data_IF_775601319016
#
_entry.id   IF_775601319016
#
_cell.length_a   1.000
_cell.length_b   1.000
_cell.length_c   1.000
_cell.angle_alpha   90.00
_cell.angle_beta   90.00
_cell.angle_gamma   90.00
#
_symmetry.space_group_name_H-M   'P 1'
#
loop_
_entity.id
_entity.type
_entity.pdbx_description
1 polymer ?
#
# COMPACT_ATOMS: atom_id res chain seq x y z
N UNK A 1 24.57 16.03 -3.59
CA UNK A 1 24.11 16.00 -5.24
C UNK A 1 24.79 14.45 -5.26
N UNK A 2 23.45 13.73 -5.89
CA UNK A 2 23.50 12.84 -6.91
C UNK A 2 22.30 12.44 -7.07
N UNK A 3 21.30 12.59 -7.62
CA UNK A 3 20.31 12.16 -7.60
C UNK A 3 19.95 11.23 -8.85
N UNK A 4 20.04 9.63 -7.78
CA UNK A 4 20.03 9.12 -8.61
C UNK A 4 18.03 8.49 -8.67
N UNK A 5 17.72 9.00 -9.63
CA UNK A 5 16.24 8.38 -10.45
C UNK A 5 16.64 6.90 -9.93
N UNK A 6 15.34 6.55 -9.64
CA UNK A 6 15.30 4.98 -9.61
C UNK A 6 14.99 4.60 -11.11
N UNK A 7 16.16 4.42 -11.85
CA UNK A 7 15.90 3.91 -13.98
C UNK A 7 15.17 2.98 -13.20
N UNK A 8 14.05 2.49 -14.07
CA UNK A 8 13.72 1.00 -14.44
C UNK A 8 14.58 0.65 -14.85
N UNK A 9 15.70 -0.39 -14.61
CA UNK A 9 16.45 -1.15 -15.53
C UNK A 9 16.56 -2.16 -14.79
N UNK A 10 15.00 -3.19 -15.69
CA UNK A 10 15.36 -4.60 -15.97
C UNK A 10 13.81 -5.06 -16.90
N UNK A 11 14.14 -4.43 -18.29
CA UNK A 11 13.77 -4.36 -19.41
C UNK A 11 14.57 -5.49 -20.38
N UNK A 12 15.58 -5.36 -20.51
CA UNK A 12 15.98 -6.10 -21.11
C UNK A 12 16.91 -7.39 -21.00
N UNK A 13 16.17 -8.71 -21.38
CA UNK A 13 16.04 -10.24 -21.71
C UNK A 13 14.84 -10.69 -21.45
N UNK A 14 14.08 -9.86 -22.17
CA UNK A 14 12.42 -10.99 -22.34
C UNK A 14 12.47 -10.99 -23.76
N UNK A 15 11.54 -12.45 -23.76
CA UNK A 15 11.15 -12.74 -25.29
C UNK A 15 10.28 -11.67 -25.69
N UNK A 16 10.24 -11.30 -27.34
CA UNK A 16 9.03 -10.16 -27.62
C UNK A 16 8.01 -10.33 -27.23
N UNK A 17 7.32 -11.42 -27.23
CA UNK A 17 6.03 -12.10 -27.23
C UNK A 17 5.51 -11.81 -25.42
N UNK A 18 6.18 -11.66 -24.57
CA UNK A 18 6.01 -11.99 -23.16
C UNK A 18 5.72 -10.25 -22.96
N UNK A 19 6.82 -9.55 -23.25
CA UNK A 19 6.31 -7.98 -23.22
C UNK A 19 5.08 -7.41 -24.42
N UNK A 20 4.77 -7.84 -24.84
CA UNK A 20 3.79 -7.91 -26.01
C UNK A 20 2.44 -7.93 -24.59
N UNK A 21 2.41 -9.20 -24.22
CA UNK A 21 1.10 -9.48 -23.02
C UNK A 21 1.18 -8.98 -21.77
N UNK A 22 2.25 -8.67 -21.68
CA UNK A 22 2.50 -8.03 -20.53
C UNK A 22 1.69 -6.30 -20.70
N UNK A 23 1.99 -5.52 -21.96
CA UNK A 23 1.19 -4.32 -22.34
C UNK A 23 -0.05 -4.21 -22.49
N UNK A 24 -0.29 -5.99 -22.65
CA UNK A 24 -1.94 -5.96 -23.35
C UNK A 24 -2.85 -5.95 -21.95
N UNK A 25 -1.59 -6.65 -20.83
CA UNK A 25 -2.65 -6.89 -19.95
C UNK A 25 -3.01 -5.53 -18.61
N UNK A 26 -1.64 -5.11 -18.73
CA UNK A 26 -1.56 -3.60 -17.75
C UNK A 26 -2.79 -2.61 -18.95
N UNK A 27 -2.64 -2.79 -20.03
CA UNK A 27 -3.79 -1.74 -21.08
C UNK A 27 -5.04 -1.61 -20.95
N UNK A 28 -5.85 -3.38 -20.42
CA UNK A 28 -7.11 -3.67 -19.99
C UNK A 28 -7.47 -3.13 -18.34
N UNK A 29 -6.25 -3.34 -17.50
CA UNK A 29 -6.97 -2.64 -16.38
C UNK A 29 -6.57 -1.00 -16.06
N UNK A 30 -5.66 -0.41 -17.23
CA UNK A 30 -6.48 0.78 -17.57
C UNK A 30 -7.75 1.30 -18.17
N UNK A 31 -8.16 0.36 -19.12
CA UNK A 31 -9.29 0.85 -19.80
C UNK A 31 -10.38 0.60 -18.54
N UNK A 32 -10.34 -0.09 -17.56
CA UNK A 32 -11.54 -0.75 -16.67
C UNK A 32 -11.20 0.56 -15.67
N UNK A 33 -9.83 1.22 -15.31
CA UNK A 33 -9.77 2.25 -14.11
C UNK A 33 -10.12 3.13 -14.87
N UNK A 34 -9.94 3.54 -16.07
CA UNK A 34 -10.96 5.09 -16.43
C UNK A 34 -12.32 4.94 -16.78
N UNK A 35 -12.98 3.93 -16.31
CA UNK A 35 -14.26 4.10 -16.39
C UNK A 35 -15.57 4.99 -16.46
N UNK A 36 -14.93 4.84 -14.53
CA UNK A 36 -15.73 6.32 -13.71
C UNK A 36 -15.02 7.08 -13.94
N UNK A 37 -15.59 8.47 -14.25
CA UNK A 37 -15.33 9.77 -14.66
C UNK A 37 -15.78 10.52 -12.88
N UNK A 38 -15.39 11.07 -12.54
CA UNK A 38 -15.81 12.33 -11.52
C UNK A 38 -16.91 12.50 -11.14
N UNK A 39 -17.86 12.91 -11.95
CA UNK A 39 -19.03 13.03 -12.28
C UNK A 39 -19.76 11.58 -12.23
N UNK A 40 -19.48 10.76 -12.00
CA UNK A 40 -19.93 9.49 -12.14
C UNK A 40 -19.54 9.02 -10.66
N UNK A 41 -18.79 9.10 -10.18
CA UNK A 41 -18.19 8.98 -8.40
C UNK A 41 -19.25 9.52 -8.04
N UNK A 42 -19.43 10.96 -8.05
CA UNK A 42 -20.51 11.86 -7.58
C UNK A 42 -21.97 11.41 -7.41
N UNK A 43 -22.24 11.12 -8.33
CA UNK A 43 -23.64 10.23 -8.85
C UNK A 43 -23.61 8.66 -8.62
N UNK A 44 -23.07 8.10 -7.81
CA UNK A 44 -22.78 6.57 -8.16
C UNK A 44 -23.93 5.73 -8.83
N UNK A 45 -23.72 4.85 -9.62
CA UNK A 45 -24.44 3.74 -9.97
C UNK A 45 -23.83 2.73 -10.64
N UNK A 46 -24.18 1.84 -9.65
CA UNK A 46 -23.31 0.01 -9.85
C UNK A 46 -23.44 -0.38 -11.01
N UNK A 47 -24.44 -0.14 -11.85
CA UNK A 47 -25.59 -0.78 -12.87
C UNK A 47 -24.57 -0.04 -13.87
N UNK A 48 -23.92 1.25 -13.88
CA UNK A 48 -23.17 1.55 -15.41
C UNK A 48 -21.87 0.96 -15.09
N UNK A 49 -21.58 -0.03 -14.40
CA UNK A 49 -19.94 -0.61 -14.34
C UNK A 49 -20.13 -2.25 -14.19
N UNK A 50 -21.51 -2.65 -14.27
CA UNK A 50 -21.25 -3.86 -14.41
C UNK A 50 -20.37 -4.74 -15.16
N UNK A 51 -19.81 -5.60 -14.03
CA UNK A 51 -18.80 -6.35 -15.78
C UNK A 51 -17.69 -5.97 -15.42
N UNK A 52 -17.50 -4.35 -14.82
CA UNK A 52 -15.91 -3.91 -14.50
C UNK A 52 -15.40 -4.35 -13.25
N UNK A 53 -14.26 -5.18 -13.31
CA UNK A 53 -13.70 -5.51 -12.16
C UNK A 53 -13.25 -4.80 -10.85
N UNK A 54 -12.80 -3.31 -11.10
CA UNK A 54 -13.16 -2.04 -9.92
C UNK A 54 -14.54 -1.34 -9.31
N UNK A 55 -15.78 -2.39 -10.27
CA UNK A 55 -16.63 -1.74 -9.71
C UNK A 55 -16.91 -1.36 -8.06
N UNK A 56 -16.30 -2.26 -7.56
CA UNK A 56 -16.71 -2.00 -5.68
C UNK A 56 -15.17 -1.13 -5.21
N UNK A 57 -14.32 -1.33 -5.98
CA UNK A 57 -13.40 0.32 -5.66
C UNK A 57 -14.10 1.71 -6.33
N UNK A 58 -14.73 1.72 -7.75
CA UNK A 58 -16.03 2.62 -7.67
C UNK A 58 -16.61 3.01 -6.55
N UNK A 59 -17.29 2.35 -6.07
CA UNK A 59 -18.10 2.46 -4.99
C UNK A 59 -17.52 3.17 -3.59
N UNK A 60 -16.11 2.51 -3.38
CA UNK A 60 -15.89 3.03 -1.69
C UNK A 60 -15.39 4.23 -2.70
N UNK A 61 -14.72 4.52 -3.48
CA UNK A 61 -14.15 5.68 -4.08
C UNK A 61 -15.12 6.71 -4.20
N UNK A 62 -16.61 6.56 -4.77
CA UNK A 62 -17.65 7.30 -4.78
C UNK A 62 -18.20 7.72 -3.14
N UNK A 63 -18.25 6.88 -2.19
CA UNK A 63 -18.47 7.43 -0.89
C UNK A 63 -17.39 7.75 -0.06
N UNK A 64 -15.39 7.99 -0.77
CA UNK A 64 -15.40 8.62 0.39
C UNK A 64 -14.89 10.48 -0.68
N UNK A 65 -15.37 10.39 -2.17
CA UNK A 65 -15.55 11.68 -3.04
C UNK A 65 -16.50 11.86 -2.46
N UNK A 66 -17.66 11.63 -1.68
CA UNK A 66 -18.53 12.29 -1.34
C UNK A 66 -18.08 12.73 -0.31
N UNK A 67 -17.37 14.38 0.13
CA UNK A 67 -17.66 15.51 1.42
C UNK A 67 -18.98 15.40 1.58
N UNK A 68 -19.88 14.86 3.07
CA UNK A 68 -20.37 15.29 3.66
C UNK A 68 -20.70 17.32 3.55
N UNK A 69 -20.34 17.70 2.93
CA UNK A 69 -21.35 18.75 3.24
C UNK A 69 -22.43 18.73 3.88
N UNK A 70 -22.53 17.77 5.38
CA UNK A 70 -23.97 17.53 6.03
C UNK A 70 -24.97 19.03 5.69
N UNK A 71 -26.14 19.21 5.44
CA UNK A 71 -26.80 20.10 5.91
C UNK A 71 -26.39 21.17 6.84
N UNK A 72 -25.95 19.56 8.43
CA UNK A 72 -25.53 20.89 9.07
C UNK A 72 -24.46 21.76 9.06
N UNK A 73 -22.97 21.55 7.97
CA UNK A 73 -22.13 22.03 7.75
C UNK A 73 -22.49 23.45 6.83
N UNK A 74 -23.89 22.88 6.23
CA UNK A 74 -24.26 24.48 5.27
C UNK A 74 -25.17 25.26 6.40
N UNK A 75 -25.66 24.38 7.03
CA UNK A 75 -26.73 25.52 8.07
C UNK A 75 -25.69 25.99 8.63
N UNK A 76 -24.65 25.14 9.39
CA UNK A 76 -23.36 26.14 10.54
C UNK A 76 -22.90 26.79 9.40
N UNK A 77 -22.57 26.70 8.18
CA UNK A 77 -21.84 28.05 7.56
C UNK A 77 -23.06 29.09 7.32
N UNK A 78 -24.37 28.79 7.20
CA UNK A 78 -25.02 30.09 7.65
C UNK A 78 -25.48 30.80 8.57
N UNK A 79 -25.80 29.78 9.58
CA UNK A 79 -25.56 30.42 11.17
C UNK A 79 -24.73 31.17 11.30
N UNK A 80 -22.99 31.00 10.83
CA UNK A 80 -22.16 31.35 11.34
C UNK A 80 -22.00 33.38 10.40
N UNK A 81 -22.32 32.77 8.72
CA UNK A 81 -22.70 33.88 8.50
C UNK A 81 -23.61 35.53 9.23
N UNK A 82 -24.35 34.89 9.73
CA UNK A 82 -25.84 35.09 10.45
C UNK A 82 -25.42 35.65 11.82
N UNK A 83 -24.62 34.78 13.04
CA UNK A 83 -24.09 34.98 14.22
C UNK A 83 -23.05 35.95 14.26
N UNK A 84 -22.70 37.23 15.37
CA UNK A 84 -21.45 38.09 15.52
C UNK A 84 -21.27 37.34 16.86
N UNK A 85 -20.70 36.18 17.57
CA UNK A 85 -20.54 35.69 18.86
C UNK A 85 -19.18 34.62 18.41
N UNK A 86 -18.57 34.09 19.31
CA UNK A 86 -17.24 33.84 19.28
C UNK A 86 -17.14 32.59 19.37
N UNK A 87 -16.12 32.16 18.87
CA UNK A 87 -15.33 30.93 18.68
C UNK A 87 -15.42 29.57 19.86
N UNK A 88 -16.02 28.54 19.64
CA UNK A 88 -16.21 27.75 20.24
C UNK A 88 -15.88 26.86 19.09
N UNK A 89 -14.94 25.79 19.60
CA UNK A 89 -14.31 25.06 19.07
C UNK A 89 -15.20 23.13 18.96
N UNK A 90 -15.75 23.59 17.68
CA UNK A 90 -17.08 22.38 17.39
C UNK A 90 -15.91 20.96 16.96
N UNK A 91 -15.63 20.30 18.34
CA UNK A 91 -15.53 18.60 17.92
C UNK A 91 -16.18 17.59 16.48
N UNK A 92 -15.26 17.02 15.90
CA UNK A 92 -15.82 15.72 15.10
C UNK A 92 -16.17 14.70 15.92
N UNK A 93 -17.84 14.42 16.25
CA UNK A 93 -17.51 13.11 16.82
C UNK A 93 -16.31 11.91 16.42
N UNK A 94 -16.05 11.11 16.98
CA UNK A 94 -14.85 9.87 16.82
C UNK A 94 -15.44 9.12 16.10
N UNK A 95 -17.08 8.65 15.78
CA UNK A 95 -17.62 7.46 15.08
C UNK A 95 -17.63 7.94 13.89
N UNK A 96 -17.31 8.69 13.25
CA UNK A 96 -17.66 9.18 11.70
C UNK A 96 -16.16 9.25 11.24
N UNK A 97 -15.09 9.16 12.05
CA UNK A 97 -13.54 8.83 11.87
C UNK A 97 -13.42 7.67 11.45
N UNK A 98 -13.88 6.55 12.04
CA UNK A 98 -13.48 5.20 11.83
C UNK A 98 -14.29 4.65 10.64
N UNK A 99 -15.37 4.89 10.66
CA UNK A 99 -16.20 4.58 9.55
C UNK A 99 -15.84 5.17 7.67
N UNK A 100 -14.69 6.22 8.31
CA UNK A 100 -14.39 6.44 6.93
C UNK A 100 -12.72 5.80 6.80
N UNK A 101 -12.18 5.60 7.88
CA UNK A 101 -10.97 4.92 7.72
C UNK A 101 -11.34 3.43 6.89
N UNK A 102 -12.46 2.68 7.61
CA UNK A 102 -13.22 1.45 6.89
C UNK A 102 -13.29 1.68 5.17
N UNK A 103 -13.57 2.33 4.71
CA UNK A 103 -14.02 2.75 3.84
C UNK A 103 -12.84 3.03 2.90
N UNK A 104 -11.76 3.75 3.05
CA UNK A 104 -10.32 4.23 2.85
C UNK A 104 -10.07 2.62 2.53
N UNK A 105 -10.02 1.87 3.77
CA UNK A 105 -9.44 0.47 3.40
C UNK A 105 -10.18 -0.43 2.61
N UNK A 106 -11.44 -0.74 2.58
CA UNK A 106 -12.21 -1.26 1.69
C UNK A 106 -11.36 -0.36 -0.07
N UNK A 107 -11.27 0.66 -0.28
CA UNK A 107 -10.88 1.45 -1.64
C UNK A 107 -9.34 0.76 -1.59
N UNK A 108 -9.06 0.60 -0.92
CA UNK A 108 -7.38 0.45 -1.20
C UNK A 108 -7.07 -1.26 -1.52
N UNK A 109 -8.22 -2.05 -0.60
CA UNK A 109 -8.29 -3.29 -0.73
C UNK A 109 -8.34 -3.48 -2.05
N UNK A 110 -10.05 -3.53 -2.72
CA UNK A 110 -10.19 -3.30 -4.06
C UNK A 110 -9.65 -3.10 -5.14
N UNK A 111 -8.78 -2.09 -4.74
CA UNK A 111 -7.89 -1.54 -6.08
C UNK A 111 -6.59 -2.57 -6.14
N UNK A 112 -5.87 -3.59 -4.78
CA UNK A 112 -4.76 -3.84 -4.88
C UNK A 112 -5.40 -5.57 -5.47
N UNK A 113 -6.30 -5.52 -4.60
CA UNK A 113 -7.48 -7.07 -4.85
C UNK A 113 -7.51 -7.29 -6.76
N UNK A 114 -8.30 -6.65 -7.11
CA UNK A 114 -8.62 -6.88 -8.48
C UNK A 114 -7.37 -6.35 -9.14
N UNK A 115 -6.48 -5.71 -9.07
CA UNK A 115 -5.49 -5.74 -9.79
C UNK A 115 -4.40 -6.63 -10.13
N UNK A 116 -4.16 -7.18 -8.97
CA UNK A 116 -3.45 -8.16 -8.35
C UNK A 116 -4.43 -9.83 -9.44
N UNK A 117 -5.69 -9.79 -9.44
CA UNK A 117 -6.36 -10.85 -9.53
C UNK A 117 -6.00 -10.81 -11.14
N UNK A 118 -6.12 -9.51 -11.86
CA UNK A 118 -6.19 -9.62 -13.24
C UNK A 118 -4.61 -9.27 -13.89
N UNK A 119 -3.96 -9.37 -13.42
CA UNK A 119 -1.93 -9.23 -13.29
C UNK A 119 -1.57 -11.03 -14.26
N UNK A 120 -2.53 -11.82 -14.37
CA UNK A 120 -2.51 -12.97 -15.08
C UNK A 120 -1.38 -13.64 -14.16
N UNK A 121 -0.53 -14.27 -14.83
CA UNK A 121 1.03 -14.65 -14.09
C UNK A 121 1.67 -13.86 -13.60
N UNK A 122 1.74 -12.18 -13.87
CA UNK A 122 2.88 -11.51 -13.43
C UNK A 122 2.80 -10.81 -11.85
N UNK A 123 1.82 -11.81 -10.79
CA UNK A 123 1.97 -11.75 -9.73
C UNK A 123 2.87 -12.83 -8.81
N UNK A 124 2.93 -13.80 -10.01
CA UNK A 124 3.62 -14.82 -9.45
C UNK A 124 5.14 -15.01 -9.31
N UNK A 125 5.77 -15.45 -8.25
CA UNK A 125 7.28 -14.88 -7.70
C UNK A 125 7.89 -16.05 -9.01
N UNK A 126 9.23 -15.81 -9.60
CA UNK A 126 10.10 -15.39 -10.54
C UNK A 126 11.00 -17.51 -10.33
N UNK A 127 10.37 -18.00 -9.61
CA UNK A 127 10.66 -19.92 -9.21
C UNK A 127 9.88 -20.81 -10.26
N UNK A 128 11.09 -21.76 -10.08
CA UNK A 128 10.09 -23.09 -10.96
C UNK A 128 8.67 -23.24 -10.53
N UNK A 129 7.96 -24.20 -11.63
CA UNK A 129 6.52 -23.91 -10.73
C UNK A 129 6.27 -25.14 -10.38
N UNK A 130 5.35 -25.68 -9.13
CA UNK A 130 5.48 -27.05 -8.88
C UNK A 130 5.45 -28.08 -10.08
N UNK A 131 5.19 -29.54 -8.97
CA UNK A 131 4.84 -30.71 -9.81
C UNK A 131 3.54 -30.82 -10.65
N UNK A 132 2.73 -29.51 -9.93
CA UNK A 132 1.52 -29.40 -10.15
C UNK A 132 1.10 -28.42 -11.41
N UNK A 133 2.67 -27.77 -11.76
CA UNK A 133 2.45 -26.23 -12.74
C UNK A 133 2.09 -25.20 -11.69
N UNK A 134 2.04 -25.27 -10.41
CA UNK A 134 1.46 -23.45 -9.80
C UNK A 134 2.70 -23.20 -9.16
N UNK A 135 2.95 -21.71 -9.08
CA UNK A 135 3.79 -20.56 -8.33
C UNK A 135 3.57 -20.62 -7.14
N UNK A 136 4.00 -20.57 -6.08
CA UNK A 136 3.98 -19.50 -5.26
C UNK A 136 3.29 -17.55 -5.90
N UNK A 137 2.69 -16.60 -5.37
CA UNK A 137 2.34 -15.91 -5.90
C UNK A 137 1.88 -14.73 -4.67
N UNK A 138 2.04 -13.55 -5.27
CA UNK A 138 1.68 -12.08 -4.43
C UNK A 138 0.19 -12.64 -3.91
N UNK A 139 -0.26 -12.02 -2.90
CA UNK A 139 -2.04 -12.02 -2.77
C UNK A 139 -2.23 -11.21 -1.59
N UNK A 140 -3.44 -10.31 -1.93
CA UNK A 140 -4.08 -9.71 -0.67
C UNK A 140 -4.48 -10.33 0.43
N UNK A 141 -3.82 -9.83 1.55
CA UNK A 141 -4.56 -10.71 2.84
C UNK A 141 -5.63 -9.36 3.50
N UNK A 142 -6.55 -9.61 3.49
CA UNK A 142 -7.75 -8.66 4.33
C UNK A 142 -7.71 -9.12 5.55
N UNK A 143 -6.79 -7.91 6.51
CA UNK A 143 -6.23 -8.45 7.73
C UNK A 143 -5.47 -7.65 8.38
N UNK A 144 -5.46 -7.67 9.60
CA UNK A 144 -4.23 -6.56 10.00
C UNK A 144 -3.00 -7.61 10.23
N UNK A 145 -1.95 -6.76 10.03
CA UNK A 145 -0.41 -7.42 10.51
C UNK A 145 0.29 -7.20 12.02
N UNK A 146 0.15 -7.12 12.85
CA UNK A 146 0.65 -6.69 14.44
C UNK A 146 2.21 -6.90 14.38
N UNK A 147 3.01 -6.01 14.17
CA UNK A 147 4.92 -5.54 14.84
C UNK A 147 4.90 -5.23 16.00
N UNK A 148 5.57 -5.81 16.70
CA UNK A 148 5.97 -5.40 17.85
C UNK A 148 7.69 -5.47 17.69
N UNK A 149 8.68 -4.70 18.17
CA UNK A 149 9.65 -4.26 18.25
C UNK A 149 9.99 -3.81 19.57
N UNK A 150 11.41 -3.05 19.81
CA UNK A 150 12.08 -2.13 20.99
C UNK A 150 12.87 -1.30 19.55
N UNK A 151 12.72 -0.28 20.17
CA UNK A 151 14.01 0.70 19.80
C UNK A 151 14.36 1.86 20.80
N UNK A 152 15.52 1.92 21.35
CA UNK A 152 16.35 2.45 22.65
C UNK A 152 15.12 2.15 23.71
N UNK A 153 15.27 0.95 23.77
CA UNK A 153 14.45 0.01 24.98
C UNK A 153 13.45 0.02 24.94
N UNK A 154 12.70 1.06 24.45
CA UNK A 154 11.28 1.45 24.63
C UNK A 154 10.36 -0.06 23.65
N UNK A 155 9.29 -0.25 24.33
CA UNK A 155 8.56 -1.32 23.05
C UNK A 155 7.59 -0.45 22.65
N UNK A 156 7.83 -1.05 21.31
CA UNK A 156 6.60 -0.43 19.96
C UNK A 156 5.72 -1.14 19.71
N UNK A 157 4.39 -0.57 19.37
CA UNK A 157 3.22 -1.89 18.74
C UNK A 157 2.72 -1.19 17.52
N UNK A 158 2.90 -1.56 16.37
CA UNK A 158 2.02 -1.38 15.35
C UNK A 158 1.08 -1.86 14.94
N UNK A 159 0.16 -1.33 14.21
CA UNK A 159 -0.83 -2.37 13.64
C UNK A 159 -1.29 -2.22 12.34
N UNK A 160 -0.89 -2.67 11.05
CA UNK A 160 -1.61 -2.41 10.06
C UNK A 160 -2.98 -2.39 9.36
N UNK A 161 -3.59 -2.30 8.82
CA UNK A 161 -5.05 -2.30 8.15
C UNK A 161 -4.87 -3.62 6.93
N UNK A 162 -3.83 -3.58 6.49
CA UNK A 162 -3.89 -4.95 5.45
C UNK A 162 -2.64 -4.84 5.26
N UNK A 163 -2.53 -6.42 4.40
CA UNK A 163 -1.34 -6.51 3.58
C UNK A 163 -0.92 -7.09 2.58
N UNK A 164 -0.36 -7.14 1.89
CA UNK A 164 0.19 -8.23 0.83
C UNK A 164 1.44 -8.92 1.51
N UNK A 165 0.75 -10.69 0.73
CA UNK A 165 1.38 -12.03 1.48
C UNK A 165 2.02 -13.06 0.29
N UNK A 166 2.92 -13.74 0.54
CA UNK A 166 3.06 -14.69 -0.03
C UNK A 166 2.24 -15.43 -0.09
N UNK A 167 1.72 -16.14 -0.82
CA UNK A 167 0.48 -17.75 -1.14
C UNK A 167 1.34 -18.60 -1.49
N UNK A 168 1.54 -19.70 -0.66
CA UNK A 168 2.29 -20.94 -1.06
C UNK A 168 0.82 -22.02 -1.72
N UNK A 169 1.05 -22.08 -2.82
CA UNK A 169 0.11 -23.78 -2.91
C UNK A 169 0.17 -24.67 -2.52
N UNK A 170 -0.31 -25.34 -1.67
CA UNK A 170 0.06 -26.71 -0.91
C UNK A 170 0.26 -27.55 -2.06
N UNK A 171 1.70 -28.22 -2.01
CA UNK A 171 1.69 -29.39 -2.96
C UNK A 171 1.36 -30.49 -2.64
N UNK A 172 0.04 -30.99 -2.37
CA UNK A 172 -0.95 -32.21 -2.15
C UNK A 172 -2.33 -31.72 -2.74
N UNK A 173 -3.08 -30.40 -1.82
CA UNK A 173 -4.18 -30.60 -1.81
C UNK A 173 -4.20 -28.89 -2.62
N UNK A 174 -3.55 -28.73 -2.97
CA UNK A 174 -3.57 -26.95 -3.70
C UNK A 174 -3.90 -26.25 -2.70
N UNK A 175 -4.15 -26.11 -1.34
CA UNK A 175 -4.91 -25.47 -0.60
C UNK A 175 -3.77 -24.06 -0.63
N UNK A 176 -4.04 -22.88 -0.81
CA UNK A 176 -3.46 -21.84 -0.61
C UNK A 176 -3.17 -21.60 1.37
N UNK A 177 -1.67 -21.43 1.17
CA UNK A 177 -1.06 -21.18 2.22
C UNK A 177 -0.40 -19.58 2.85
N UNK A 178 -1.07 -18.59 2.74
CA UNK A 178 -0.79 -17.21 2.85
C UNK A 178 -0.13 -16.99 3.88
N UNK A 179 1.37 -16.48 3.31
CA UNK A 179 2.56 -15.77 4.93
C UNK A 179 1.14 -14.89 6.03
N UNK A 180 1.90 -14.87 6.72
CA UNK A 180 1.55 -13.93 8.45
C UNK A 180 2.76 -12.92 7.76
N UNK A 181 3.52 -12.73 7.63
CA UNK A 181 4.95 -11.64 6.55
C UNK A 181 4.45 -11.20 5.45
N UNK A 182 4.25 -9.61 6.04
CA UNK A 182 3.50 -8.84 5.02
C UNK A 182 4.88 -8.31 3.75
N UNK A 183 5.10 -8.37 2.86
CA UNK A 183 5.77 -8.27 1.64
C UNK A 183 5.48 -6.33 1.27
N UNK A 184 4.26 -6.21 1.45
CA UNK A 184 3.93 -4.98 1.16
C UNK A 184 2.89 -4.76 2.38
N UNK A 185 3.15 -3.74 3.22
CA UNK A 185 1.98 -3.35 4.24
C UNK A 185 1.12 -2.21 3.51
N UNK A 186 -0.45 -2.16 4.10
CA UNK A 186 -1.11 -1.36 3.87
C UNK A 186 -1.86 -0.53 4.58
N UNK A 187 -1.42 0.73 5.09
CA UNK A 187 -2.49 1.69 5.56
C UNK A 187 -3.24 2.61 5.21
N UNK A 188 -4.56 2.64 5.70
CA UNK A 188 -5.73 3.60 5.43
C UNK A 188 -5.83 4.74 6.65
N UNK A 189 -5.72 5.74 6.34
CA UNK A 189 -5.95 7.38 7.53
C UNK A 189 -7.48 7.74 6.99
N UNK A 190 -8.46 8.11 7.51
CA UNK A 190 -9.53 8.94 7.12
C UNK A 190 -8.75 10.82 6.45
N UNK A 191 -9.43 11.07 5.67
CA UNK A 191 -8.98 12.31 4.88
C UNK A 191 -8.38 13.50 5.98
N UNK A 192 -8.59 13.32 7.57
CA UNK A 192 -8.26 14.26 8.84
C UNK A 192 -7.31 14.00 9.50
N UNK A 193 -6.54 12.72 8.72
CA UNK A 193 -5.18 12.59 9.51
C UNK A 193 -4.61 13.69 10.28
N UNK A 194 -4.35 12.89 11.91
CA UNK A 194 -3.38 13.76 12.56
C UNK A 194 -4.13 15.33 12.81
N UNK A 195 -5.16 15.00 12.58
CA UNK A 195 -6.22 16.49 13.32
C UNK A 195 -6.13 17.73 12.04
N UNK A 196 -5.79 17.14 10.84
CA UNK A 196 -5.47 18.32 9.74
C UNK A 196 -6.47 18.15 9.03
N UNK A 197 -7.87 19.03 9.22
CA UNK A 197 -8.93 18.85 7.95
C UNK A 197 -8.46 19.63 6.86
N UNK A 198 -9.00 19.36 5.23
CA UNK A 198 -8.96 19.54 4.23
C UNK A 198 -10.04 19.94 3.45
N UNK A 199 -9.85 20.29 2.48
CA UNK A 199 -11.23 20.77 1.37
C UNK A 199 -10.72 19.38 0.31
N UNK A 200 -12.01 19.26 -0.59
CA UNK A 200 -12.07 18.38 -1.25
C UNK A 200 -11.39 18.82 -3.04
N UNK A 201 -9.77 18.00 -2.99
CA UNK A 201 -9.00 18.32 -3.74
C UNK A 201 -7.64 19.30 -3.65
N UNK A 202 -7.62 19.40 -2.09
CA UNK A 202 -6.04 20.14 -1.60
C UNK A 202 -5.42 19.21 -1.19
N UNK A 203 -4.41 19.45 -1.82
CA UNK A 203 -2.86 18.59 -1.18
C UNK A 203 -2.70 18.11 0.29
N UNK A 204 -2.66 17.16 0.62
CA UNK A 204 -2.16 16.60 2.13
C UNK A 204 -0.48 17.84 2.52
N UNK A 205 -0.68 18.06 3.13
CA UNK A 205 0.19 18.93 4.49
C UNK A 205 1.03 17.74 4.86
N UNK A 206 2.44 17.78 5.05
CA UNK A 206 3.30 16.72 5.86
C UNK A 206 2.43 16.56 6.88
N UNK A 207 2.24 15.64 7.48
CA UNK A 207 1.45 14.72 9.13
C UNK A 207 2.91 14.65 9.55
N UNK A 208 3.21 14.64 10.04
CA UNK A 208 4.38 14.15 11.28
C UNK A 208 3.55 13.07 12.23
N UNK A 209 2.70 12.75 12.56
CA UNK A 209 2.19 11.59 13.26
C UNK A 209 1.84 10.82 11.89
N UNK A 210 1.33 10.59 11.00
CA UNK A 210 1.12 9.54 10.27
C UNK A 210 2.09 8.82 9.36
N UNK A 211 3.28 10.00 8.93
CA UNK A 211 4.74 9.83 8.25
C UNK A 211 5.17 8.51 9.71
N UNK A 212 5.32 9.16 10.82
CA UNK A 212 5.99 8.02 12.12
C UNK A 212 5.19 7.18 12.10
N UNK A 213 3.82 7.07 11.65
CA UNK A 213 3.62 5.71 11.87
C UNK A 213 3.47 4.82 10.66
N UNK A 214 4.00 5.37 9.32
CA UNK A 214 4.56 4.47 8.20
C UNK A 214 5.92 4.19 8.48
N UNK A 215 7.00 4.89 8.79
CA UNK A 215 8.22 4.84 9.36
C UNK A 215 7.86 3.51 10.48
N UNK A 216 7.29 3.27 11.19
CA UNK A 216 7.04 2.56 12.21
C UNK A 216 6.64 0.87 11.65
N UNK A 217 5.76 1.05 10.67
CA UNK A 217 5.36 -0.06 10.07
C UNK A 217 6.62 -0.59 8.85
N UNK A 218 7.38 0.51 8.35
CA UNK A 218 8.19 -0.10 7.52
C UNK A 218 9.45 -0.68 8.66
N UNK A 219 9.65 -0.09 9.87
CA UNK A 219 10.47 -1.13 10.68
C UNK A 219 9.71 -1.91 10.99
N UNK A 220 8.61 -2.72 11.58
CA UNK A 220 8.14 -3.55 12.55
C UNK A 220 7.92 -4.47 11.15
N UNK A 221 7.67 -4.26 9.97
CA UNK A 221 7.56 -5.62 8.92
C UNK A 221 9.07 -5.54 8.68
N UNK A 222 10.04 -5.08 8.52
CA UNK A 222 11.54 -5.74 8.32
C UNK A 222 12.02 -6.48 9.91
N UNK A 223 11.61 -5.76 10.68
CA UNK A 223 12.24 -6.85 12.19
C UNK A 223 11.04 -8.21 12.09
N UNK A 224 9.86 -8.46 11.96
CA UNK A 224 9.17 -9.07 11.67
C UNK A 224 9.96 -10.38 10.62
N UNK A 225 10.13 -10.15 9.31
CA UNK A 225 10.82 -11.12 8.49
C UNK A 225 12.18 -11.06 8.68
N UNK A 226 13.41 -10.07 9.56
CA UNK A 226 13.94 -10.24 10.00
C UNK A 226 14.31 -11.63 11.29
N UNK A 227 13.42 -11.38 11.82
CA UNK A 227 13.37 -12.10 12.90
C UNK A 227 12.65 -13.41 12.94
N UNK A 228 12.00 -13.75 11.70
CA UNK A 228 11.44 -15.11 11.42
C UNK A 228 12.05 -16.38 11.20
N UNK A 229 12.21 -17.47 12.24
CA UNK A 229 12.82 -18.37 12.35
C UNK A 229 13.09 -19.52 11.51
N UNK A 230 11.24 -19.44 10.88
CA UNK A 230 11.10 -20.50 9.50
C UNK A 230 11.75 -20.11 8.17
N UNK A 231 12.14 -18.84 7.74
CA UNK A 231 12.52 -18.41 6.78
C UNK A 231 14.69 -19.08 6.44
N UNK A 232 14.01 -19.73 5.50
CA UNK A 232 15.95 -20.08 5.62
C UNK A 232 16.81 -19.53 4.69
N UNK A 233 16.35 -18.13 4.35
CA UNK A 233 17.09 -17.41 3.63
C UNK A 233 16.81 -15.88 4.05
N UNK A 234 17.88 -15.48 5.19
CA UNK A 234 18.24 -14.31 5.55
C UNK A 234 18.72 -13.49 5.03
N UNK A 235 18.40 -12.03 4.20
CA UNK A 235 19.49 -11.07 3.56
C UNK A 235 20.42 -10.01 4.97
N UNK A 236 21.29 -9.95 4.39
CA UNK A 236 22.03 -8.58 5.46
C UNK A 236 21.31 -7.41 4.77
N UNK A 237 20.69 -6.88 4.25
CA UNK A 237 19.76 -6.03 4.11
C UNK A 237 18.74 -6.04 4.20
N UNK A 238 17.30 -5.30 3.87
CA UNK A 238 15.82 -5.08 3.71
C UNK A 238 15.94 -4.01 2.83
N UNK A 239 14.21 -4.22 2.93
CA UNK A 239 13.76 -3.12 1.85
C UNK A 239 12.05 -3.49 2.52
N UNK A 240 11.48 -2.37 2.93
CA UNK A 240 10.50 -2.32 3.15
C UNK A 240 9.33 -1.24 2.46
N UNK A 241 7.90 -1.25 2.22
CA UNK A 241 6.94 -0.52 1.23
C UNK A 241 5.59 -0.48 2.42
N UNK A 242 4.91 0.65 2.21
CA UNK A 242 3.64 0.70 2.49
C UNK A 242 3.03 1.39 1.75
N UNK A 243 1.91 0.97 0.77
CA UNK A 243 1.00 1.57 -0.03
C UNK A 243 0.04 2.11 1.19
N UNK A 244 -0.49 3.37 0.97
CA UNK A 244 -1.21 4.36 1.88
C UNK A 244 -2.39 5.09 1.38
N UNK A 245 -3.34 5.20 1.61
CA UNK A 245 -4.58 5.73 1.04
C UNK A 245 -5.18 6.48 2.55
N UNK A 246 -4.99 7.98 1.89
CA UNK A 246 -5.59 8.65 3.05
C UNK A 246 -7.29 9.82 2.58
N UNK A 247 -8.51 8.53 2.10
CA UNK A 247 -9.17 9.33 1.92
C UNK A 247 -9.46 9.42 0.34
N UNK A 248 -9.48 10.03 -0.65
CA UNK A 248 -9.23 9.42 -2.10
C UNK A 248 -7.37 9.27 -2.44
N UNK A 249 -6.85 9.78 -1.81
CA UNK A 249 -5.11 10.41 -2.18
C UNK A 249 -4.43 8.99 -1.73
N UNK A 250 -3.78 8.66 -2.86
CA UNK A 250 -3.06 7.25 -2.64
C UNK A 250 -1.32 7.48 -2.92
N UNK A 251 -0.57 6.99 -2.24
CA UNK A 251 0.95 7.09 -2.19
C UNK A 251 1.61 5.84 -1.94
N UNK A 252 2.89 5.60 -2.08
CA UNK A 252 3.67 5.01 -1.29
C UNK A 252 5.31 5.07 -0.82
N UNK A 253 5.24 4.57 0.21
CA UNK A 253 6.10 4.91 1.39
C UNK A 253 7.31 3.53 1.21
N UNK A 254 9.07 3.80 1.48
CA UNK A 254 9.85 2.59 0.82
C UNK A 254 10.60 3.29 1.97
N UNK A 255 11.37 1.82 2.53
CA UNK A 255 12.57 2.37 3.06
C UNK A 255 13.68 1.16 2.36
N UNK A 256 14.90 1.44 2.41
CA UNK A 256 15.94 0.49 2.61
C UNK A 256 16.98 0.85 3.85
N UNK A 257 16.85 -0.85 4.36
CA UNK A 257 17.68 -0.97 5.59
C UNK A 257 18.99 -1.83 5.62
N UNK A 258 19.90 -0.96 5.52
CA UNK A 258 21.53 -1.47 5.37
C UNK A 258 21.62 -2.16 6.84
N UNK A 259 22.71 -3.10 6.66
CA UNK A 259 22.59 -3.71 7.60
C UNK A 259 23.60 -3.10 8.98
N UNK A 260 24.22 -1.88 8.95
CA UNK A 260 24.42 -1.61 9.82
C UNK A 260 23.26 -0.91 10.63
N UNK A 261 22.39 -0.59 10.07
CA UNK A 261 21.09 0.11 10.74
C UNK A 261 20.20 -0.81 11.22
N UNK A 262 20.10 -2.57 10.14
CA UNK A 262 19.64 -3.20 11.10
C UNK A 262 20.37 -3.77 12.36
N UNK A 263 21.42 -3.64 12.44
CA UNK A 263 22.62 -4.08 13.63
C UNK A 263 22.11 -3.02 15.01
N UNK A 264 22.13 -1.78 14.55
CA UNK A 264 21.80 -0.73 14.87
C UNK A 264 20.28 -1.23 15.83
N UNK A 265 19.32 -1.48 15.18
CA UNK A 265 17.64 -1.71 15.52
C UNK A 265 17.57 -2.82 16.77
N UNK A 266 18.44 -4.03 15.91
CA UNK A 266 18.40 -5.18 16.61
C UNK A 266 19.35 -4.70 18.44
N UNK A 267 20.98 -4.47 18.37
CA UNK A 267 21.45 -4.80 19.28
C UNK A 267 21.52 -3.53 20.45
N UNK A 268 20.67 -2.04 19.64
CA UNK A 268 21.16 -1.11 20.29
C UNK A 268 22.22 -0.29 20.59
N UNK A 269 22.80 -1.18 19.99
CA UNK A 269 24.54 -0.92 19.94
C UNK A 269 24.82 0.70 18.77
N UNK A 270 24.75 1.82 19.47
CA UNK A 270 25.49 3.01 18.49
C UNK A 270 26.86 2.64 17.54
N UNK A 271 26.14 2.60 16.43
CA UNK A 271 27.39 3.11 15.20
C UNK A 271 27.28 4.38 15.83
N UNK A 272 28.86 4.79 15.59
CA UNK A 272 29.52 6.04 16.56
C UNK A 272 28.82 7.55 15.60
N UNK A 273 28.06 7.64 16.80
CA UNK A 273 26.83 8.86 16.90
C UNK A 273 27.02 9.50 16.18
N UNK A 274 26.25 9.93 14.78
CA UNK A 274 25.69 11.00 14.23
C UNK A 274 25.81 10.86 12.11
N UNK A 275 25.95 9.36 12.16
CA UNK A 275 26.05 8.66 10.64
C UNK A 275 25.13 7.92 10.14
N UNK A 276 24.19 7.18 11.24
CA UNK A 276 23.37 6.33 10.44
C UNK A 276 21.68 6.95 10.64
N UNK A 277 21.59 7.15 9.51
CA UNK A 277 19.64 7.43 8.99
C UNK A 277 19.32 6.40 7.92
N UNK A 278 17.86 6.80 8.56
CA UNK A 278 17.16 5.98 7.45
C UNK A 278 16.68 6.77 6.92
N UNK A 279 16.41 6.69 5.27
CA UNK A 279 15.96 7.50 4.42
C UNK A 279 14.71 6.58 4.15
N UNK A 280 13.68 7.67 4.80
CA UNK A 280 12.33 6.93 4.25
C UNK A 280 11.72 7.78 2.90
N UNK A 281 11.33 7.32 1.95
CA UNK A 281 10.82 7.45 0.28
C UNK A 281 9.46 7.58 0.50
N UNK A 282 8.75 8.82 -0.02
CA UNK A 282 7.27 8.89 -0.60
C UNK A 282 7.35 9.34 -1.78
N UNK A 283 6.42 8.32 -2.49
CA UNK A 283 5.76 8.94 -4.04
C UNK A 283 5.44 10.53 -3.77
N UNK A 284 4.78 10.60 -5.01
CA UNK A 284 3.81 11.97 -4.74
C UNK A 284 2.60 11.66 -4.67
N UNK A 285 2.14 12.36 -3.91
CA UNK A 285 -0.04 11.82 -3.73
C UNK A 285 -0.43 11.46 -4.87
N UNK A 286 -1.41 10.48 -5.53
CA UNK A 286 -1.93 10.54 -6.58
C UNK A 286 -3.60 10.84 -5.87
N UNK A 287 -4.49 11.55 -6.50
CA UNK A 287 -6.03 11.94 -6.13
C UNK A 287 -6.71 11.02 -7.12
N UNK A 288 -7.50 9.83 -6.54
CA UNK A 288 -7.88 8.99 -7.20
C UNK A 288 -8.88 9.18 -7.96
N UNK A 289 -9.82 10.79 -7.45
CA UNK A 289 -10.89 10.95 -7.86
C UNK A 289 -10.44 11.31 -9.36
N UNK A 290 -9.34 11.62 -9.98
CA UNK A 290 -8.97 12.04 -10.91
C UNK A 290 -8.04 10.83 -11.79
N UNK A 291 -9.08 10.58 -12.74
CA UNK A 291 -8.84 9.58 -14.01
C UNK A 291 -7.49 9.40 -14.65
N UNK A 292 -6.61 10.18 -14.87
CA UNK A 292 -5.22 9.92 -14.95
C UNK A 292 -4.24 9.65 -13.82
N UNK A 293 -4.34 10.47 -12.63
CA UNK A 293 -3.70 10.10 -12.00
C UNK A 293 -4.19 8.33 -11.20
N UNK A 294 -5.60 7.82 -11.43
CA UNK A 294 -5.75 6.42 -10.95
C UNK A 294 -5.12 5.54 -12.05
N UNK A 295 -4.45 6.04 -13.31
CA UNK A 295 -3.61 4.87 -14.29
C UNK A 295 -2.30 5.14 -13.55
N UNK A 296 -1.46 6.67 -13.10
CA UNK A 296 -0.33 6.63 -12.35
C UNK A 296 -0.29 5.83 -11.05
N UNK A 297 -1.52 5.74 -10.28
CA UNK A 297 -1.84 4.63 -9.14
C UNK A 297 -1.31 3.11 -9.47
N UNK A 298 -2.31 3.01 -10.39
CA UNK A 298 -1.82 1.67 -10.95
C UNK A 298 -0.05 1.30 -11.57
N UNK A 299 -0.11 2.40 -12.38
CA UNK A 299 1.88 2.26 -12.85
C UNK A 299 2.59 1.62 -11.71
N UNK A 300 2.21 2.61 -10.61
CA UNK A 300 3.27 2.65 -9.20
C UNK A 300 2.86 0.68 -8.80
N UNK A 301 1.73 0.50 -8.58
CA UNK A 301 1.25 -0.95 -7.85
C UNK A 301 1.82 -1.88 -8.99
N UNK A 302 1.49 -1.63 -10.45
CA UNK A 302 2.09 -2.67 -11.08
C UNK A 302 3.74 -2.73 -10.81
N UNK A 303 4.37 -1.96 -11.07
CA UNK A 303 6.07 -1.33 -10.98
C UNK A 303 6.50 -2.23 -9.92
N UNK A 304 5.62 -1.94 -8.45
CA UNK A 304 5.98 -2.45 -7.03
C UNK A 304 6.02 -4.10 -6.98
N UNK A 305 4.93 -4.74 -7.41
CA UNK A 305 4.35 -6.05 -7.78
C UNK A 305 5.68 -6.75 -8.31
N UNK A 306 5.69 -5.80 -9.73
CA UNK A 306 6.75 -6.60 -10.46
C UNK A 306 8.33 -6.86 -10.06
N UNK A 307 8.67 -6.05 -9.54
CA UNK A 307 9.99 -5.58 -8.70
C UNK A 307 9.76 -6.42 -7.52
N UNK A 308 8.99 -6.42 -6.80
CA UNK A 308 9.02 -7.81 -5.47
C UNK A 308 9.08 -9.41 -6.29
N UNK A 309 7.80 -9.48 -7.46
CA UNK A 309 8.71 -10.82 -8.37
C UNK A 309 9.41 -11.27 -8.86
N UNK A 310 9.87 -10.59 -9.25
CA UNK A 310 11.60 -10.46 -9.96
C UNK A 310 12.40 -11.16 -9.25
N UNK A 311 12.12 -11.09 -7.59
CA UNK A 311 13.27 -11.14 -6.71
C UNK A 311 14.18 -10.70 -6.03
N UNK A 312 14.44 -9.10 -7.15
CA UNK A 312 15.45 -8.17 -6.85
C UNK A 312 15.12 -7.17 -5.80
N UNK A 313 13.37 -7.59 -5.31
CA UNK A 313 13.39 -6.65 -4.11
C UNK A 313 13.92 -7.43 -2.97
N UNK A 314 14.92 -6.65 -2.01
CA UNK A 314 15.34 -7.25 -0.53
C UNK A 314 14.30 -7.55 0.92
N UNK A 315 13.62 -8.69 0.13
CA UNK A 315 12.77 -9.20 1.39
C UNK A 315 13.18 -10.24 1.27
N UNK A 316 13.06 -11.17 2.52
CA UNK A 316 13.16 -12.31 3.03
C UNK A 316 12.51 -13.21 2.79
N UNK A 317 10.78 -12.87 3.01
CA UNK A 317 9.62 -13.88 2.23
C UNK A 317 9.75 -14.23 0.84
N UNK A 318 9.68 -12.77 0.27
CA UNK A 318 9.97 -13.65 -1.09
C UNK A 318 11.60 -14.15 -1.58
N UNK A 319 12.97 -14.14 -1.10
CA UNK A 319 13.99 -14.55 -1.13
C UNK A 319 13.95 -15.62 -0.97
N UNK A 320 13.14 -16.61 0.32
CA UNK A 320 12.91 -18.18 0.82
C UNK A 320 11.97 -18.43 -0.02
N UNK A 321 11.24 -17.86 -0.40
CA UNK A 321 10.26 -18.51 -1.47
C UNK A 321 11.02 -18.72 -2.91
N UNK A 322 11.92 -18.15 -3.34
CA UNK A 322 12.44 -18.11 -4.23
C UNK A 322 13.45 -19.09 -4.74
N UNK A 323 14.26 -19.46 -3.13
CA UNK A 323 15.76 -20.74 -2.83
C UNK A 323 15.25 -21.59 -2.90
N UNK A 324 13.79 -21.87 -1.66
CA UNK A 324 13.28 -23.23 -1.63
C UNK A 324 12.91 -24.15 -2.17
N UNK A 325 12.43 -23.44 -3.92
CA UNK A 325 12.28 -23.99 -4.85
C UNK A 325 13.28 -24.40 -5.91
N UNK A 326 14.72 -24.14 -5.56
CA UNK A 326 15.71 -24.97 -6.58
C UNK A 326 16.84 -25.62 -5.81
N UNK A 327 16.62 -25.73 -4.65
CA UNK A 327 16.84 -27.15 -3.97
C UNK A 327 15.75 -28.62 -4.09
#
# INVERSE_FOLDING_TARGET
>A
MTTKVIKAQSLRQLDGTDRFERRVVFLSLCRHLRAAEIDDLKAFRGSKFSGNPYQGFFQFLAHLSTTNLSEDTIHRAHRRATSDTPVESELSTSSNEDSREMVSTAALNDLVRYTLMNMKTYHELATSPTPEGTRPKLDLVPGEARFKFSLGGVRHEVVNDSYIGVNYPGSMSGSDRISQLPVVNMECKPRNAGGLKRGSGEPERFSPSVFAQEVAELIGSMFKQHQATLLPCKSKDQESFVLSMHGTLFYLSTAYFPPDYIAYLEKGQHAKAGSLYLWVRRSVHFDLKNVGERIEALRCIWALIRYITSGEAKLNIVSSAIELRKR
#
